data_IF_185976324269
#
_entry.id   IF_185976324269
#
_cell.length_a   1.000
_cell.length_b   1.000
_cell.length_c   1.000
_cell.angle_alpha   90.00
_cell.angle_beta   90.00
_cell.angle_gamma   90.00
#
_symmetry.space_group_name_H-M   'P 1'
#
loop_
_entity.id
_entity.type
_entity.pdbx_description
1 polymer ?
#
# COMPACT_ATOMS: atom_id res chain seq x y z
N UNK A 1 51.09 -8.63 11.28
CA UNK A 1 50.40 -7.48 11.43
C UNK A 1 49.34 -7.50 12.36
N UNK A 2 49.25 -6.71 14.00
CA UNK A 2 48.36 -7.33 15.27
C UNK A 2 47.44 -6.67 14.80
N UNK A 3 46.41 -7.54 14.83
CA UNK A 3 44.49 -6.81 15.08
C UNK A 3 44.27 -5.82 15.35
N UNK A 4 44.92 -5.40 16.56
CA UNK A 4 45.31 -4.00 17.70
C UNK A 4 45.64 -3.07 17.42
N UNK A 5 46.15 -2.57 16.25
CA UNK A 5 46.77 -1.94 15.76
C UNK A 5 46.13 -1.10 14.72
N UNK A 6 45.30 -2.05 14.13
CA UNK A 6 43.56 -1.45 13.11
C UNK A 6 42.65 -0.95 13.63
N UNK A 7 42.16 -1.40 15.41
CA UNK A 7 41.68 -0.95 15.52
C UNK A 7 41.63 0.43 16.29
N UNK A 8 43.02 0.56 16.76
CA UNK A 8 43.83 2.04 16.98
C UNK A 8 43.80 3.05 16.05
N UNK A 9 43.99 2.44 14.78
CA UNK A 9 43.60 3.66 13.55
C UNK A 9 41.92 3.69 13.49
N UNK A 10 41.20 2.98 13.55
CA UNK A 10 40.10 3.12 13.20
C UNK A 10 39.07 4.29 13.87
N UNK A 11 39.85 4.17 15.49
CA UNK A 11 39.51 5.40 16.39
C UNK A 11 39.78 6.83 15.71
N UNK A 12 40.51 6.85 15.60
CA UNK A 12 41.10 8.03 14.61
C UNK A 12 40.33 8.50 13.61
N UNK A 13 39.68 7.94 12.74
CA UNK A 13 38.84 7.98 11.37
C UNK A 13 38.02 9.04 11.67
N UNK A 14 37.17 8.99 12.06
CA UNK A 14 36.42 10.19 12.18
C UNK A 14 37.11 11.77 12.33
N UNK A 15 38.04 11.95 13.35
CA UNK A 15 38.50 13.30 13.51
C UNK A 15 38.98 13.48 12.14
N UNK A 16 39.71 12.51 11.63
CA UNK A 16 40.86 12.95 10.23
C UNK A 16 39.94 13.43 9.26
N UNK A 17 38.49 12.52 9.25
CA UNK A 17 37.47 12.79 8.58
C UNK A 17 36.70 14.00 8.42
N UNK A 18 36.48 14.46 9.59
CA UNK A 18 35.86 15.53 9.99
C UNK A 18 36.93 17.09 9.43
N UNK A 19 38.22 16.90 9.25
CA UNK A 19 38.78 17.58 8.65
C UNK A 19 38.97 18.12 7.68
N UNK A 20 38.72 16.74 6.91
CA UNK A 20 38.44 16.86 5.22
C UNK A 20 37.29 17.34 4.95
N UNK A 21 36.55 17.27 5.79
CA UNK A 21 35.05 17.87 5.81
C UNK A 21 35.01 19.41 5.70
N UNK A 22 35.89 19.61 6.34
CA UNK A 22 36.17 21.31 6.49
C UNK A 22 36.78 22.11 5.48
N UNK A 23 37.28 21.12 4.01
CA UNK A 23 38.01 21.71 2.92
C UNK A 23 37.39 21.39 1.91
N UNK A 24 36.42 20.60 1.60
CA UNK A 24 35.15 20.64 0.59
C UNK A 24 34.55 22.17 0.52
N UNK A 25 34.89 22.76 -0.97
CA UNK A 25 33.68 24.21 -1.36
C UNK A 25 32.04 23.87 -1.03
N UNK A 26 31.61 24.95 -0.28
CA UNK A 26 30.17 24.97 -0.80
C UNK A 26 29.53 24.57 -1.61
N UNK A 27 29.72 23.38 -2.42
CA UNK A 27 28.97 23.44 -3.72
C UNK A 27 28.42 21.90 -4.63
N UNK A 28 28.36 21.20 -3.16
CA UNK A 28 28.00 20.24 -3.01
C UNK A 28 26.86 20.39 -3.22
N UNK A 29 25.75 19.94 -4.41
CA UNK A 29 24.47 20.06 -4.37
C UNK A 29 23.64 19.17 -3.66
N UNK A 30 23.00 19.32 -2.54
CA UNK A 30 22.24 18.77 -1.60
C UNK A 30 21.10 18.47 -2.52
N UNK A 31 20.72 16.97 -3.38
CA UNK A 31 19.95 16.71 -4.04
C UNK A 31 18.46 17.27 -3.37
N UNK A 32 17.48 17.78 -4.76
CA UNK A 32 16.67 18.20 -4.15
C UNK A 32 15.88 17.54 -3.69
N UNK A 33 15.82 17.69 -2.06
CA UNK A 33 14.80 16.52 -1.39
C UNK A 33 13.22 16.65 -1.98
N UNK A 34 12.68 16.03 -2.73
CA UNK A 34 11.86 16.11 -3.32
C UNK A 34 10.56 16.31 -2.66
N UNK A 35 10.10 17.11 -2.63
CA UNK A 35 8.90 17.99 -1.05
C UNK A 35 7.83 16.87 -0.89
N UNK A 36 8.22 17.00 1.02
CA UNK A 36 7.42 16.43 1.93
C UNK A 36 6.19 15.67 1.26
N UNK A 37 5.51 14.73 0.29
CA UNK A 37 4.48 14.58 0.07
C UNK A 37 3.17 14.95 1.65
N UNK A 38 2.00 15.50 1.34
CA UNK A 38 1.15 16.24 2.19
C UNK A 38 0.86 14.81 3.01
N UNK A 39 0.83 14.75 4.28
CA UNK A 39 0.85 13.40 5.02
C UNK A 39 -0.22 13.63 5.71
N UNK A 40 -1.98 12.97 5.93
CA UNK A 40 -2.98 12.91 5.65
C UNK A 40 -3.21 12.99 7.41
N UNK A 41 -2.51 11.67 7.99
CA UNK A 41 -2.51 11.23 9.11
C UNK A 41 -1.94 12.17 10.01
N UNK A 42 -0.89 12.90 9.85
CA UNK A 42 -0.05 13.95 10.87
C UNK A 42 -1.62 14.99 11.00
N UNK A 43 -1.24 15.84 9.73
CA UNK A 43 -2.74 16.85 9.77
C UNK A 43 -3.71 16.16 10.42
N UNK A 44 -4.62 15.39 10.54
CA UNK A 44 -5.86 14.58 11.26
C UNK A 44 -5.19 14.47 12.97
N UNK A 45 -4.02 14.44 13.06
CA UNK A 45 -3.77 14.47 14.53
C UNK A 45 -3.64 12.56 14.75
N UNK A 46 -3.75 11.95 13.60
CA UNK A 46 -3.71 10.93 13.73
C UNK A 46 -2.01 9.89 14.04
N UNK A 47 -1.74 9.18 14.68
CA UNK A 47 -0.53 7.95 14.65
C UNK A 47 -0.33 6.66 13.92
N UNK A 48 0.36 6.84 13.13
CA UNK A 48 0.71 5.28 12.10
C UNK A 48 1.90 4.69 13.04
N UNK A 49 1.52 3.31 13.16
CA UNK A 49 2.90 2.66 13.64
C UNK A 49 2.58 1.22 12.77
N UNK A 50 3.83 0.46 13.07
CA UNK A 50 4.35 -0.65 12.64
C UNK A 50 3.47 -1.69 12.81
N UNK A 51 2.74 -2.87 12.47
CA UNK A 51 1.96 -3.78 12.44
C UNK A 51 2.36 -4.91 12.76
N UNK A 52 2.83 -5.45 13.23
CA UNK A 52 3.20 -7.37 13.46
C UNK A 52 1.96 -8.08 13.94
N UNK A 53 1.16 -7.51 14.71
CA UNK A 53 0.03 -8.68 14.94
C UNK A 53 -0.85 -9.15 14.43
N UNK A 54 -0.51 -9.04 12.94
CA UNK A 54 -1.97 -9.84 11.58
C UNK A 54 -2.69 -8.59 11.02
N UNK A 55 -3.61 -8.98 10.47
CA UNK A 55 -4.71 -8.12 10.02
C UNK A 55 -5.66 -7.91 10.54
N UNK A 56 -5.92 -7.29 11.69
CA UNK A 56 -7.29 -6.86 12.47
C UNK A 56 -7.69 -5.35 11.97
N UNK A 57 -9.60 -5.97 11.80
CA UNK A 57 -10.03 -4.78 11.87
C UNK A 57 -10.03 -3.51 12.35
N UNK A 58 -9.83 -3.70 13.90
CA UNK A 58 -9.60 -2.35 14.30
C UNK A 58 -8.08 -2.00 14.30
N UNK A 59 -7.44 -2.41 13.22
CA UNK A 59 -6.50 -1.68 13.09
C UNK A 59 -6.26 -1.72 11.26
N UNK A 60 -7.53 -1.16 11.05
CA UNK A 60 -7.53 -1.03 9.68
C UNK A 60 -7.04 -1.85 8.42
N UNK A 61 -7.06 -3.76 9.48
CA UNK A 61 -6.83 -4.62 8.12
C UNK A 61 -5.73 -4.87 7.67
N UNK A 62 -5.93 -5.23 5.78
CA UNK A 62 -4.35 -5.45 5.11
C UNK A 62 -4.56 -4.18 4.74
N UNK A 63 -2.92 -3.87 3.78
CA UNK A 63 -2.45 -2.70 3.58
C UNK A 63 -2.87 -3.10 1.98
N UNK A 64 -2.89 -2.61 0.73
CA UNK A 64 -2.91 -3.27 -0.72
C UNK A 64 -1.52 -3.27 -1.26
N UNK A 65 -1.13 -3.81 -2.21
CA UNK A 65 -0.08 -4.06 -2.74
C UNK A 65 -0.07 -2.68 -3.54
N UNK A 66 1.55 -2.40 -4.06
CA UNK A 66 1.90 -1.40 -4.98
C UNK A 66 0.93 -1.13 -6.71
N UNK A 67 0.83 -2.65 -6.91
CA UNK A 67 0.68 -3.10 -8.31
C UNK A 67 -0.95 -2.71 -8.22
N UNK A 68 -1.93 -2.99 -7.36
CA UNK A 68 -2.93 -2.99 -6.55
C UNK A 68 -3.51 -1.64 -6.82
N UNK A 69 -2.66 -0.66 -5.56
CA UNK A 69 -2.80 0.65 -5.95
C UNK A 69 -2.34 1.54 -7.22
N UNK A 70 -1.56 1.00 -7.86
CA UNK A 70 -1.35 1.26 -9.32
C UNK A 70 -2.64 1.22 -10.15
N UNK A 71 -2.94 0.38 -10.06
CA UNK A 71 -4.58 -0.22 -10.52
C UNK A 71 -5.13 0.90 -10.58
N UNK A 72 -5.62 0.92 -8.72
CA UNK A 72 -6.69 2.06 -8.59
C UNK A 72 -6.52 3.67 -9.35
N UNK A 73 -5.25 4.08 -8.96
CA UNK A 73 -4.66 5.44 -9.56
C UNK A 73 -5.09 5.78 -11.27
N UNK A 74 -4.69 4.40 -11.82
CA UNK A 74 -4.89 4.51 -12.88
C UNK A 74 -6.25 4.81 -13.32
N UNK A 75 -7.30 3.86 -13.14
CA UNK A 75 -8.17 3.50 -13.27
C UNK A 75 -9.50 4.40 -12.73
N UNK A 76 -9.31 5.25 -12.09
CA UNK A 76 -10.05 6.24 -11.24
C UNK A 76 -10.03 7.49 -11.92
N UNK A 77 -9.32 7.91 -13.43
CA UNK A 77 -9.27 8.83 -14.33
C UNK A 77 -9.77 8.48 -15.38
N UNK A 78 -10.30 7.12 -16.03
CA UNK A 78 -11.34 6.72 -17.26
C UNK A 78 -12.44 6.19 -16.34
N UNK A 79 -14.17 6.93 -17.70
CA UNK A 79 -15.08 6.24 -17.35
C UNK A 79 -15.22 4.69 -17.94
N UNK A 80 -16.19 4.31 -17.46
CA UNK A 80 -16.24 2.85 -17.82
C UNK A 80 -17.70 2.66 -17.22
N UNK A 81 -18.56 1.70 -18.53
CA UNK A 81 -19.65 1.45 -17.68
C UNK A 81 -19.52 0.13 -16.48
N UNK A 82 -20.34 0.49 -15.77
CA UNK A 82 -20.36 -0.53 -14.60
C UNK A 82 -20.71 -1.86 -14.42
N UNK A 83 -21.57 -1.92 -15.64
CA UNK A 83 -22.29 -3.32 -15.77
C UNK A 83 -21.19 -4.23 -16.72
N UNK A 84 -20.56 -3.53 -17.32
CA UNK A 84 -19.22 -4.58 -17.92
C UNK A 84 -18.12 -4.78 -17.16
N UNK A 85 -17.85 -3.70 -16.25
CA UNK A 85 -16.61 -4.07 -15.39
C UNK A 85 -16.85 -5.37 -14.30
N UNK A 86 -18.14 -5.34 -13.63
CA UNK A 86 -19.04 -6.26 -13.32
C UNK A 86 -18.62 -7.50 -13.79
N UNK A 87 -19.61 -7.49 -14.86
CA UNK A 87 -19.43 -9.01 -15.53
C UNK A 87 -17.79 -9.08 -16.21
N UNK A 88 -17.18 -8.89 -16.24
CA UNK A 88 -15.59 -9.23 -16.65
C UNK A 88 -14.84 -9.08 -15.22
N UNK A 89 -15.25 -8.86 -14.39
CA UNK A 89 -14.30 -9.09 -13.32
C UNK A 89 -15.20 -10.42 -12.11
N UNK A 90 -16.39 -10.63 -12.91
CA UNK A 90 -17.53 -11.93 -12.34
C UNK A 90 -16.77 -13.13 -13.05
N UNK A 91 -16.43 -13.14 -14.47
CA UNK A 91 -15.81 -13.66 -15.10
C UNK A 91 -14.57 -14.45 -14.45
N UNK A 92 -13.62 -13.74 -14.55
CA UNK A 92 -12.19 -13.56 -13.85
C UNK A 92 -12.54 -14.58 -12.28
N UNK A 93 -12.90 -13.67 -11.47
CA UNK A 93 -13.33 -14.65 -10.42
C UNK A 93 -13.74 -15.69 -10.30
N UNK A 94 -15.00 -16.40 -11.41
CA UNK A 94 -15.79 -17.16 -11.70
C UNK A 94 -14.64 -18.07 -11.98
N UNK A 95 -13.36 -18.08 -12.93
CA UNK A 95 -12.61 -18.69 -12.91
C UNK A 95 -11.59 -19.21 -12.24
N UNK A 96 -10.88 -18.25 -11.48
CA UNK A 96 -10.40 -18.47 -10.63
C UNK A 96 -10.53 -19.56 -8.87
N UNK A 97 -11.65 -19.29 -9.11
CA UNK A 97 -12.89 -20.04 -7.97
C UNK A 97 -13.70 -21.28 -8.13
N UNK A 98 -12.88 -21.63 -9.37
CA UNK A 98 -14.08 -22.97 -10.09
C UNK A 98 -15.22 -22.56 -9.99
N UNK A 99 -16.08 -21.58 -10.51
CA UNK A 99 -17.45 -21.18 -9.82
C UNK A 99 -18.10 -20.97 -11.28
N UNK A 100 -19.55 -21.32 -11.42
CA UNK A 100 -20.28 -20.92 -12.38
C UNK A 100 -20.49 -19.51 -12.82
N UNK A 101 -20.41 -18.71 -11.65
CA UNK A 101 -20.43 -16.86 -11.87
C UNK A 101 -20.00 -16.58 -10.32
N UNK A 102 -19.77 -15.35 -10.62
CA UNK A 102 -19.24 -14.70 -9.12
C UNK A 102 -19.56 -13.07 -9.43
N UNK A 103 -20.12 -12.33 -8.06
CA UNK A 103 -20.42 -11.28 -8.38
C UNK A 103 -19.53 -10.67 -7.32
N UNK A 104 -19.19 -9.06 -7.84
CA UNK A 104 -18.90 -8.07 -6.59
C UNK A 104 -19.23 -7.50 -5.89
N UNK A 105 -19.72 -7.18 -4.30
CA UNK A 105 -20.46 -6.40 -3.77
C UNK A 105 -19.49 -5.68 -2.88
N UNK A 106 -20.42 -4.70 -2.00
CA UNK A 106 -19.32 -3.76 -1.43
C UNK A 106 -18.88 -4.52 -0.15
N UNK A 107 -19.30 -5.59 0.59
CA UNK A 107 -18.49 -6.78 1.36
C UNK A 107 -19.07 -7.78 1.78
N UNK A 108 -18.82 -8.73 2.35
CA UNK A 108 -19.19 -9.52 2.77
C UNK A 108 -20.34 -9.77 3.13
N UNK A 109 -20.92 -8.95 4.06
CA UNK A 109 -22.02 -8.83 4.58
C UNK A 109 -23.33 -8.61 3.72
N UNK A 110 -22.59 -7.46 2.81
CA UNK A 110 -23.38 -7.23 1.47
C UNK A 110 -23.82 -8.61 0.88
N UNK A 111 -22.91 -9.24 0.49
CA UNK A 111 -22.86 -10.07 -0.30
C UNK A 111 -24.18 -11.37 0.43
N UNK A 112 -24.29 -11.54 1.43
CA UNK A 112 -24.44 -12.17 2.37
C UNK A 112 -26.48 -11.88 2.08
N UNK A 113 -26.35 -10.43 2.66
CA UNK A 113 -28.00 -10.00 2.44
C UNK A 113 -28.66 -10.20 1.13
N UNK A 114 -27.57 -9.46 0.09
CA UNK A 114 -28.01 -9.82 -1.44
C UNK A 114 -28.22 -11.44 -1.89
N UNK A 115 -27.82 -12.30 -1.36
CA UNK A 115 -28.04 -13.35 -1.75
C UNK A 115 -28.99 -14.29 -0.80
N UNK A 116 -28.95 -14.03 0.28
CA UNK A 116 -30.14 -14.41 1.39
C UNK A 116 -31.94 -13.79 0.04
N UNK A 117 -31.47 -12.49 0.24
CA UNK A 117 -32.60 -12.05 -0.90
C UNK A 117 -33.28 -13.16 -2.28
N UNK A 118 -32.06 -12.89 -3.01
CA UNK A 118 -32.37 -13.55 -3.90
C UNK A 118 -32.83 -15.07 -4.08
N UNK A 119 -32.47 -15.76 -3.06
CA UNK A 119 -32.52 -17.14 -2.80
C UNK A 119 -34.07 -16.89 -2.21
N UNK A 120 -34.68 -16.33 -1.61
CA UNK A 120 -35.77 -15.93 -1.20
C UNK A 120 -36.73 -15.09 -2.03
N UNK A 121 -36.36 -14.48 -3.10
CA UNK A 121 -37.68 -13.97 -3.74
C UNK A 121 -37.94 -14.63 -4.98
N UNK A 122 -36.29 -14.78 -5.23
CA UNK A 122 -36.43 -16.18 -6.76
C UNK A 122 -36.47 -15.43 -8.00
N UNK A 123 -37.66 -15.68 -9.06
CA UNK A 123 -37.39 -14.65 -9.97
C UNK A 123 -38.95 -13.83 -9.83
N UNK A 124 -39.56 -13.77 -8.79
CA UNK A 124 -40.33 -12.73 -8.64
C UNK A 124 -40.61 -11.03 -9.02
N UNK A 125 -41.45 -11.25 -9.98
CA UNK A 125 -40.80 -9.34 -10.85
C UNK A 125 -42.18 -8.66 -10.27
N UNK A 126 -42.63 -9.28 -9.21
CA UNK A 126 -43.72 -8.05 -9.06
C UNK A 126 -43.10 -7.01 -7.90
#
# INVERSE_FOLDING_TARGET
MKRRDILRSLTTVPFVGGIIAGVVPPGVAIAASKAAKRDLFKELGLRTFINAAGNYTSMTASLMPEEVMEAINSSAKEYVMLEEVQDKVGEKIAALCHAEAAFVTAGCWSALVLGTAGVLTGMDLK
#
